data_IF_709890031975
#
_entry.id   IF_709890031975
#
_cell.length_a   1.000
_cell.length_b   1.000
_cell.length_c   1.000
_cell.angle_alpha   90.00
_cell.angle_beta   90.00
_cell.angle_gamma   90.00
#
_symmetry.space_group_name_H-M   'P 1'
#
loop_
_entity.id
_entity.type
_entity.pdbx_description
1 polymer ?
#
# COMPACT_ATOMS: atom_id res chain seq x y z
N UNK A 1 13.92 9.38 29.00
CA UNK A 1 12.67 10.38 28.95
C UNK A 1 11.73 9.69 28.07
N UNK A 2 10.82 9.17 28.48
CA UNK A 2 9.87 8.25 27.66
C UNK A 2 9.08 8.65 27.14
N UNK A 3 9.29 9.08 25.70
CA UNK A 3 8.77 9.17 24.77
C UNK A 3 7.06 8.96 25.22
N UNK A 4 6.39 9.33 25.73
CA UNK A 4 4.89 9.14 25.72
C UNK A 4 4.42 9.13 24.20
N UNK A 5 3.69 8.26 23.58
CA UNK A 5 3.12 8.32 22.44
C UNK A 5 1.75 9.28 22.52
N UNK A 6 1.51 10.89 21.97
CA UNK A 6 0.67 11.29 22.28
C UNK A 6 -0.30 10.93 21.06
N UNK A 7 -1.36 9.66 21.43
CA UNK A 7 -2.55 9.71 21.21
C UNK A 7 -2.92 10.87 19.94
N UNK A 8 -3.09 10.54 19.28
CA UNK A 8 -3.51 11.17 17.91
C UNK A 8 -5.11 11.04 17.57
N UNK A 9 -5.62 10.54 18.52
CA UNK A 9 -6.89 10.09 18.54
C UNK A 9 -7.74 11.25 18.20
N UNK A 10 -7.87 12.27 18.66
CA UNK A 10 -8.70 13.89 18.97
C UNK A 10 -8.83 14.47 17.73
N UNK A 11 -8.17 14.02 16.85
CA UNK A 11 -7.87 14.12 15.06
C UNK A 11 -8.64 13.13 13.86
N UNK A 12 -8.84 11.97 14.40
CA UNK A 12 -8.93 10.74 13.77
C UNK A 12 -8.12 10.10 13.66
N UNK A 13 -7.16 9.91 14.03
CA UNK A 13 -5.86 9.25 13.58
C UNK A 13 -5.50 8.17 15.06
N UNK A 14 -5.99 7.09 14.90
CA UNK A 14 -5.85 5.94 15.71
C UNK A 14 -5.11 5.51 15.48
N UNK A 15 -4.04 4.32 16.16
CA UNK A 15 -2.91 3.48 15.91
C UNK A 15 -4.36 2.49 15.83
N UNK A 16 -4.96 2.04 14.96
CA UNK A 16 -5.50 1.25 14.61
C UNK A 16 -5.39 -0.28 15.48
N UNK A 17 -5.23 -0.46 17.15
CA UNK A 17 -4.64 -1.29 17.73
C UNK A 17 -5.69 -2.32 17.73
N UNK A 18 -6.83 -1.90 17.61
CA UNK A 18 -8.55 -2.54 17.71
C UNK A 18 -9.30 -2.95 16.43
N UNK A 19 -9.69 -4.43 16.39
CA UNK A 19 -10.71 -4.58 15.52
C UNK A 19 -11.73 -4.15 15.40
N UNK A 20 -12.30 -3.14 16.81
CA UNK A 20 -13.51 -2.82 16.64
C UNK A 20 -13.70 -1.64 16.21
N UNK A 21 -12.98 -0.40 16.42
CA UNK A 21 -13.18 0.86 15.73
C UNK A 21 -12.63 1.20 14.54
N UNK A 22 -11.63 0.04 14.28
CA UNK A 22 -11.29 0.16 12.69
C UNK A 22 -12.46 0.87 11.33
N UNK A 23 -13.52 -0.23 11.64
CA UNK A 23 -14.42 -0.48 10.56
C UNK A 23 -15.47 0.63 10.52
N UNK A 24 -15.88 1.20 11.71
CA UNK A 24 -16.61 2.16 12.14
C UNK A 24 -15.89 3.79 11.63
N UNK A 25 -14.87 4.21 11.56
CA UNK A 25 -13.75 5.22 11.20
C UNK A 25 -13.58 4.87 9.70
N UNK A 26 -13.46 3.57 8.73
CA UNK A 26 -13.22 3.67 7.81
C UNK A 26 -14.71 3.87 7.01
N UNK A 27 -15.80 3.72 7.76
CA UNK A 27 -17.35 3.91 6.69
C UNK A 27 -17.70 5.50 7.17
N UNK A 28 -16.73 6.38 8.49
CA UNK A 28 -17.37 7.65 8.61
C UNK A 28 -16.68 8.26 7.42
N UNK A 29 -15.29 8.12 7.15
CA UNK A 29 -14.70 8.16 6.52
C UNK A 29 -14.72 8.63 4.57
N UNK A 30 -15.28 6.76 4.23
CA UNK A 30 -16.01 7.00 3.50
C UNK A 30 -17.27 7.46 3.31
N UNK A 31 -18.27 7.92 4.12
CA UNK A 31 -19.48 8.40 3.66
C UNK A 31 -19.41 10.01 3.79
N UNK A 32 -18.49 10.52 4.09
CA UNK A 32 -17.87 12.50 4.12
C UNK A 32 -17.43 12.29 2.94
N UNK A 33 -17.42 11.55 2.06
CA UNK A 33 -16.66 11.47 0.88
C UNK A 33 -17.39 12.14 -0.19
N UNK A 34 -17.36 13.27 -1.04
CA UNK A 34 -18.02 13.12 -2.18
C UNK A 34 -17.92 12.61 -3.32
N UNK A 35 -18.61 12.19 -3.98
CA UNK A 35 -18.50 11.03 -4.52
C UNK A 35 -18.85 12.01 -5.76
N UNK A 36 -18.19 12.11 -7.00
CA UNK A 36 -18.91 12.55 -8.04
C UNK A 36 -18.94 11.75 -9.49
N UNK A 37 -19.71 11.80 -10.29
CA UNK A 37 -20.33 11.44 -11.25
C UNK A 37 -19.89 10.33 -12.23
N UNK A 38 -18.37 10.83 -12.30
CA UNK A 38 -17.64 9.79 -13.09
C UNK A 38 -15.71 9.31 -12.58
N UNK A 39 -16.09 8.37 -11.02
CA UNK A 39 -14.72 8.39 -10.85
C UNK A 39 -13.81 7.12 -11.79
N UNK A 40 -12.32 7.02 -11.83
CA UNK A 40 -12.02 5.88 -12.40
C UNK A 40 -11.97 4.83 -11.40
N UNK A 41 -11.04 3.37 -12.12
CA UNK A 41 -11.24 1.88 -11.48
C UNK A 41 -10.84 2.33 -10.45
N UNK A 42 -10.97 1.87 -9.06
CA UNK A 42 -10.12 1.75 -7.50
C UNK A 42 -8.96 1.21 -7.58
N UNK A 43 -8.44 0.59 -8.44
CA UNK A 43 -7.35 -0.47 -8.62
C UNK A 43 -6.65 -0.39 -9.82
N UNK A 44 -5.78 0.32 -9.82
CA UNK A 44 -5.12 0.50 -10.78
C UNK A 44 -3.71 -0.72 -10.83
N UNK A 45 -3.08 -1.40 -12.08
CA UNK A 45 -2.16 -2.01 -12.73
C UNK A 45 -1.07 -1.77 -12.42
N UNK A 46 0.06 -2.71 -11.31
CA UNK A 46 0.89 -2.11 -10.88
C UNK A 46 1.40 -2.92 -9.72
N UNK A 47 2.61 -2.16 -9.17
CA UNK A 47 3.73 -2.58 -7.72
C UNK A 47 2.80 -1.92 -6.84
N UNK A 48 3.02 -3.11 -5.49
CA UNK A 48 1.86 -2.07 -4.33
C UNK A 48 2.73 -2.56 -3.22
N UNK A 49 3.16 -1.58 -1.90
CA UNK A 49 3.65 -1.92 -0.67
C UNK A 49 3.08 -2.38 0.26
N UNK A 50 3.17 -3.69 0.30
CA UNK A 50 2.13 -4.48 1.31
C UNK A 50 2.78 -4.82 2.67
N UNK A 51 4.03 -4.61 3.02
CA UNK A 51 4.33 -5.15 4.59
C UNK A 51 5.90 -4.87 4.34
N UNK A 52 6.62 -4.18 5.55
CA UNK A 52 7.65 -3.67 5.79
C UNK A 52 8.15 -5.39 5.38
N UNK A 53 9.73 -5.57 4.99
CA UNK A 53 10.58 -6.38 4.96
C UNK A 53 10.53 -6.98 6.48
N UNK A 54 10.82 -5.99 7.35
CA UNK A 54 11.28 -6.25 8.93
C UNK A 54 10.13 -6.98 9.72
N UNK A 55 8.80 -6.49 8.98
CA UNK A 55 7.37 -7.25 10.38
C UNK A 55 7.58 -8.72 9.51
N UNK A 56 7.84 -9.05 8.26
CA UNK A 56 7.80 -10.28 7.75
C UNK A 56 9.01 -10.75 8.38
N UNK A 57 9.16 -11.78 9.23
CA UNK A 57 9.94 -12.80 9.90
C UNK A 57 9.96 -14.24 9.22
N UNK A 58 11.26 -14.40 9.03
CA UNK A 58 11.21 -16.15 8.65
C UNK A 58 10.35 -16.94 9.66
N UNK A 59 9.18 -17.98 8.51
CA UNK A 59 8.71 -18.74 9.10
C UNK A 59 7.44 -17.95 9.83
N UNK A 60 7.24 -17.02 9.61
CA UNK A 60 5.92 -16.20 10.25
C UNK A 60 5.20 -15.80 9.04
N UNK A 61 3.87 -15.46 9.50
CA UNK A 61 2.84 -14.88 8.35
C UNK A 61 2.33 -13.45 8.98
N UNK A 62 2.59 -12.82 8.05
CA UNK A 62 1.55 -11.55 8.08
C UNK A 62 0.28 -11.56 7.79
N UNK A 63 -0.85 -11.04 7.97
CA UNK A 63 -2.05 -10.50 7.47
C UNK A 63 -2.24 -9.50 7.09
N UNK A 64 -2.48 -8.85 5.30
CA UNK A 64 -2.27 -7.73 4.69
C UNK A 64 -3.63 -7.70 4.33
N UNK A 65 -4.47 -5.74 4.32
CA UNK A 65 -5.03 -5.68 3.40
C UNK A 65 -4.48 -5.22 2.23
N UNK A 66 -4.80 -5.52 1.26
CA UNK A 66 -4.61 -4.77 -0.02
C UNK A 66 -5.67 -4.86 -1.35
N UNK A 67 -5.78 -4.22 -2.07
CA UNK A 67 -6.49 -4.18 -3.26
C UNK A 67 -7.63 -4.91 -3.40
N UNK A 68 -8.81 -4.35 -1.51
CA UNK A 68 -10.12 -5.41 -1.21
C UNK A 68 -10.01 -6.39 -1.23
N UNK A 69 -8.78 -7.13 -1.48
CA UNK A 69 -8.79 -8.54 -0.76
C UNK A 69 -8.94 -8.88 0.89
N UNK A 70 -9.34 -9.63 1.16
CA UNK A 70 -9.35 -10.20 2.51
C UNK A 70 -8.78 -11.58 3.00
N UNK A 71 -7.61 -11.77 3.46
CA UNK A 71 -6.83 -12.91 4.65
C UNK A 71 -7.33 -14.04 4.87
N UNK A 72 -6.48 -14.85 4.11
CA UNK A 72 -5.81 -16.16 4.76
C UNK A 72 -5.05 -16.39 6.01
N UNK A 73 -4.53 -14.97 6.23
CA UNK A 73 -3.47 -15.32 7.33
C UNK A 73 -4.20 -15.18 9.04
N UNK A 74 -5.65 -14.70 9.18
CA UNK A 74 -5.42 -15.18 10.65
C UNK A 74 -5.84 -16.27 10.97
N UNK A 75 -4.73 -16.77 11.69
CA UNK A 75 -5.13 -17.86 12.62
C UNK A 75 -4.31 -19.23 11.41
N UNK A 76 -3.74 -18.73 10.48
CA UNK A 76 -3.04 -19.84 9.63
C UNK A 76 -1.53 -20.05 10.38
N UNK A 77 -0.79 -20.90 10.12
CA UNK A 77 0.46 -21.54 10.47
C UNK A 77 1.52 -21.50 9.15
N UNK A 78 2.66 -21.31 9.33
CA UNK A 78 3.76 -21.85 7.86
C UNK A 78 4.18 -22.86 9.03
N UNK A 79 4.37 -24.12 8.01
CA UNK A 79 4.78 -25.54 8.18
C UNK A 79 6.16 -25.36 6.88
N UNK A 80 7.23 -25.44 7.01
CA UNK A 80 8.50 -25.58 6.03
C UNK A 80 7.78 -24.15 5.12
N UNK A 81 8.17 -24.62 3.54
CA UNK A 81 7.81 -23.72 2.80
C UNK A 81 5.89 -23.43 2.25
N UNK A 82 5.21 -24.49 3.24
CA UNK A 82 3.67 -24.05 3.00
C UNK A 82 3.06 -23.63 4.00
N UNK A 83 1.73 -22.96 3.80
CA UNK A 83 0.96 -22.45 4.72
C UNK A 83 -0.11 -23.29 4.87
N UNK A 84 -0.48 -23.08 5.97
CA UNK A 84 -1.88 -24.19 6.37
C UNK A 84 -2.75 -23.43 7.29
N UNK A 85 -4.03 -23.26 5.91
CA UNK A 85 -5.36 -22.72 6.50
C UNK A 85 -6.05 -23.29 8.04
N UNK A 86 -6.13 -21.98 8.97
CA UNK A 86 -6.45 -21.99 10.19
C UNK A 86 -7.99 -23.39 10.52
N UNK A 87 -8.71 -23.19 9.26
CA UNK A 87 -10.29 -23.58 9.41
C UNK A 87 -10.19 -24.65 9.41
N UNK A 88 -9.73 -25.65 7.92
CA UNK A 88 -9.84 -26.73 7.39
C UNK A 88 -8.63 -27.82 7.03
N UNK A 89 -7.43 -26.95 7.63
CA UNK A 89 -5.88 -26.89 8.04
C UNK A 89 -5.74 -27.74 6.52
N UNK A 90 -5.90 -27.33 5.54
CA UNK A 90 -5.56 -27.57 4.07
C UNK A 90 -3.92 -26.95 4.13
N UNK A 91 -3.11 -27.50 3.46
CA UNK A 91 -2.20 -26.93 3.11
C UNK A 91 -1.60 -26.48 1.55
N UNK A 92 -0.77 -25.31 1.46
CA UNK A 92 -1.05 -24.88 0.26
C UNK A 92 1.03 -24.13 -0.08
N UNK A 93 1.66 -25.04 -1.00
CA UNK A 93 2.58 -24.06 -1.38
C UNK A 93 3.08 -22.89 -1.90
N UNK A 94 3.80 -22.26 -1.67
CA UNK A 94 4.68 -21.33 -2.37
C UNK A 94 3.93 -20.78 -4.11
N UNK A 95 3.62 -21.63 -4.77
CA UNK A 95 2.82 -21.85 -6.05
C UNK A 95 1.38 -21.43 -6.00
N UNK A 96 1.01 -21.63 -4.59
CA UNK A 96 -0.73 -21.87 -4.33
C UNK A 96 -1.13 -23.12 -4.47
N UNK A 97 -0.22 -24.06 -4.78
CA UNK A 97 -1.75 -25.46 -4.97
C UNK A 97 -1.08 -25.95 -3.91
N UNK A 98 -2.28 -26.45 -3.69
CA UNK A 98 -3.01 -27.58 -2.34
C UNK A 98 -1.65 -28.61 -2.52
N UNK A 99 -1.15 -28.99 -1.32
CA UNK A 99 -0.39 -29.98 -1.31
C UNK A 99 -0.74 -30.79 -0.51
N UNK A 100 -1.46 -30.39 0.38
CA UNK A 100 -2.36 -31.51 1.58
C UNK A 100 -3.44 -30.94 2.30
N UNK A 101 -4.53 -32.23 2.26
CA UNK A 101 -5.75 -32.02 2.45
C UNK A 101 -6.25 -33.07 3.96
N UNK A 102 -6.20 -32.90 4.77
CA UNK A 102 -6.43 -33.58 6.06
C UNK A 102 -6.85 -34.77 6.01
N UNK A 103 -6.81 -36.16 6.21
CA UNK A 103 -7.41 -37.11 5.93
C UNK A 103 -7.67 -37.70 4.34
N UNK A 104 -7.25 -37.23 3.67
CA UNK A 104 -6.89 -37.10 2.16
C UNK A 104 -5.20 -37.87 1.54
N UNK A 105 -5.66 -39.32 1.01
CA UNK A 105 -3.98 -39.73 0.59
C UNK A 105 -3.68 -38.99 -0.69
N UNK A 106 -4.22 -38.37 -1.22
CA UNK A 106 -3.47 -38.08 -2.85
C UNK A 106 -4.52 -36.47 -2.89
N UNK A 107 -4.31 -35.28 -3.23
CA UNK A 107 -4.85 -34.02 -2.81
C UNK A 107 -5.44 -34.20 -4.60
N UNK A 108 -6.73 -33.79 -4.90
CA UNK A 108 -7.57 -33.43 -6.17
C UNK A 108 -6.32 -32.58 -7.38
N UNK A 109 -6.19 -32.75 -8.53
CA UNK A 109 -5.97 -31.62 -9.13
C UNK A 109 -6.74 -30.29 -9.54
N UNK A 110 -5.71 -29.17 -9.73
CA UNK A 110 -6.76 -28.40 -9.90
C UNK A 110 -7.05 -27.26 -8.60
N UNK A 111 -6.38 -27.81 -7.16
CA UNK A 111 -6.96 -27.02 -6.34
C UNK A 111 -5.82 -26.10 -5.72
N UNK A 112 -6.07 -25.06 -5.90
CA UNK A 112 -5.27 -23.57 -5.92
C UNK A 112 -5.40 -22.60 -5.53
N UNK A 113 -5.01 -21.76 -4.43
CA UNK A 113 -5.37 -20.50 -4.42
C UNK A 113 -4.94 -19.31 -5.56
N UNK A 114 -4.96 -17.95 -5.50
CA UNK A 114 -4.54 -17.07 -5.94
C UNK A 114 -2.92 -16.92 -5.48
N UNK A 115 -2.02 -16.72 -6.22
CA UNK A 115 -0.67 -16.30 -5.57
C UNK A 115 -0.17 -14.74 -6.44
N UNK A 116 0.35 -13.78 -5.86
CA UNK A 116 0.72 -13.06 -6.68
C UNK A 116 2.47 -12.61 -6.57
N UNK A 117 2.74 -12.10 -7.72
CA UNK A 117 3.96 -12.09 -8.22
C UNK A 117 4.69 -10.73 -6.58
N UNK A 118 5.58 -11.11 -6.27
CA UNK A 118 6.43 -10.30 -4.92
C UNK A 118 7.92 -10.29 -5.63
N UNK A 119 8.44 -8.57 -5.15
CA UNK A 119 9.68 -8.59 -4.96
C UNK A 119 9.43 -7.66 -3.61
N UNK A 120 11.24 -7.96 -2.83
CA UNK A 120 11.59 -6.44 -2.20
C UNK A 120 12.52 -5.57 -1.88
N UNK A 121 11.76 -4.24 -1.97
CA UNK A 121 12.62 -3.41 -2.36
C UNK A 121 12.15 -2.52 -1.21
N UNK A 122 13.11 -1.60 -1.17
CA UNK A 122 13.13 -0.42 -0.35
C UNK A 122 12.68 -0.59 1.15
N UNK A 123 13.00 -1.47 1.97
CA UNK A 123 12.30 -2.37 2.87
C UNK A 123 10.90 -2.38 3.03
N UNK A 124 10.26 -2.76 2.41
CA UNK A 124 9.42 -3.53 1.96
C UNK A 124 9.60 -4.36 0.96
N UNK A 125 8.05 -5.87 1.33
CA UNK A 125 7.72 -6.42 0.16
C UNK A 125 6.14 -5.92 -0.52
N UNK A 126 6.63 -6.56 -2.01
CA UNK A 126 5.75 -5.58 -2.80
C UNK A 126 5.02 -6.36 -3.79
N UNK A 127 3.46 -6.57 -3.75
CA UNK A 127 2.82 -7.30 -4.80
C UNK A 127 2.42 -6.69 -6.34
N UNK A 128 2.19 -7.81 -7.17
CA UNK A 128 1.54 -7.04 -8.50
C UNK A 128 0.25 -7.33 -8.26
N UNK A 129 -0.32 -6.27 -9.19
CA UNK A 129 -1.15 -6.40 -9.40
C UNK A 129 -1.47 -6.20 -10.98
N UNK A 130 -2.73 -7.30 -11.98
CA UNK A 130 -3.05 -7.05 -13.07
C UNK A 130 -4.75 -7.06 -13.47
N UNK A 131 -5.47 -6.56 -13.52
CA UNK A 131 -6.73 -7.06 -13.90
C UNK A 131 -7.17 -8.16 -14.67
N UNK A 132 -5.81 -8.18 -15.33
CA UNK A 132 -6.07 -9.51 -16.71
C UNK A 132 -5.24 -10.36 -16.08
N UNK A 133 -4.49 -10.45 -15.40
CA UNK A 133 -3.71 -11.17 -14.69
C UNK A 133 -2.17 -11.31 -15.20
N UNK A 134 -1.81 -10.55 -15.91
CA UNK A 134 -0.49 -10.82 -16.77
C UNK A 134 1.12 -10.67 -15.30
N UNK A 135 2.07 -10.89 -16.33
CA UNK A 135 3.31 -10.61 -15.48
C UNK A 135 3.67 -9.39 -14.95
N UNK A 136 4.32 -9.04 -14.51
CA UNK A 136 4.83 -7.35 -14.26
C UNK A 136 5.80 -7.13 -15.40
N UNK A 137 4.66 -6.05 -15.86
CA UNK A 137 5.43 -5.41 -17.10
C UNK A 137 6.79 -4.42 -16.59
N UNK A 138 7.55 -4.01 -15.72
CA UNK A 138 8.65 -3.66 -15.33
C UNK A 138 8.55 -4.28 -13.71
N UNK A 139 10.19 -3.71 -13.61
CA UNK A 139 10.41 -3.86 -11.92
C UNK A 139 10.54 -2.55 -11.06
N UNK A 140 10.69 -2.49 -10.11
CA UNK A 140 10.95 -0.96 -8.99
C UNK A 140 12.27 -0.96 -8.92
N UNK A 141 13.12 0.16 -9.83
CA UNK A 141 14.71 0.23 -9.73
C UNK A 141 15.24 -0.15 -8.42
N UNK A 142 16.38 -0.78 -7.98
CA UNK A 142 17.08 -1.00 -6.53
C UNK A 142 18.18 0.57 -6.91
N UNK A 143 17.96 0.97 -5.91
CA UNK A 143 19.33 1.99 -5.83
C UNK A 143 20.50 1.80 -4.35
N UNK A 144 21.77 1.50 -5.20
CA UNK A 144 22.40 0.83 -4.43
C UNK A 144 22.97 1.89 -3.30
N UNK A 145 22.73 2.70 -3.17
CA UNK A 145 23.30 3.60 -1.72
C UNK A 145 22.43 3.22 -0.82
N UNK A 146 20.82 2.69 -0.90
CA UNK A 146 20.12 2.46 0.11
C UNK A 146 20.77 1.30 1.46
N UNK A 147 21.97 0.54 0.58
CA UNK A 147 22.24 -0.59 1.45
C UNK A 147 23.30 -0.17 2.47
N UNK A 148 23.75 1.16 2.34
CA UNK A 148 24.49 1.74 3.25
C UNK A 148 23.66 2.83 4.39
N UNK A 149 22.65 2.62 4.34
CA UNK A 149 21.63 3.73 4.95
C UNK A 149 20.94 3.27 6.11
N UNK A 150 20.50 3.61 6.95
CA UNK A 150 19.89 3.06 8.02
C UNK A 150 18.44 3.38 8.08
N UNK A 151 17.14 2.70 8.23
CA UNK A 151 15.60 3.22 8.19
C UNK A 151 15.89 4.18 9.66
N UNK A 152 14.88 4.99 9.73
CA UNK A 152 14.67 5.74 10.57
C UNK A 152 13.61 5.99 11.23
N UNK A 153 12.49 5.65 10.27
CA UNK A 153 11.03 6.07 10.72
C UNK A 153 10.14 5.83 9.64
N UNK A 154 8.48 5.99 9.92
CA UNK A 154 7.65 5.86 8.98
C UNK A 154 6.29 7.29 9.83
N UNK A 155 6.25 7.36 8.23
CA UNK A 155 4.72 8.70 8.44
C UNK A 155 3.89 8.73 7.30
N UNK A 156 3.29 8.43 7.45
CA UNK A 156 1.99 8.40 6.44
C UNK A 156 2.29 9.42 5.34
N UNK A 157 2.32 9.42 3.68
CA UNK A 157 1.70 10.13 3.42
C UNK A 157 2.05 11.30 1.82
N UNK A 158 1.19 12.03 1.13
CA UNK A 158 2.05 12.76 -0.47
C UNK A 158 2.65 14.20 -0.82
N UNK A 159 3.05 14.13 -1.78
CA UNK A 159 3.70 15.56 -2.26
C UNK A 159 4.15 15.69 -3.94
N UNK A 160 4.25 16.54 -4.90
CA UNK A 160 4.42 16.76 -5.93
C UNK A 160 6.18 15.67 -6.12
N UNK A 161 5.94 14.81 -7.03
CA UNK A 161 7.25 14.05 -7.01
C UNK A 161 7.93 14.09 -8.37
N UNK A 162 8.99 13.98 -8.09
CA UNK A 162 10.60 13.95 -8.66
C UNK A 162 10.74 12.68 -10.14
N UNK A 163 10.52 11.49 -9.35
CA UNK A 163 10.31 10.57 -10.15
C UNK A 163 8.90 9.24 -9.68
N UNK A 164 7.76 9.33 -10.38
CA UNK A 164 6.97 8.67 -10.20
C UNK A 164 6.79 7.22 -11.28
N UNK A 165 6.98 6.36 -10.02
CA UNK A 165 7.03 4.96 -10.27
C UNK A 165 6.15 3.83 -10.42
N UNK A 166 5.59 3.93 -11.71
CA UNK A 166 4.06 3.41 -11.73
C UNK A 166 2.76 3.86 -11.03
N UNK A 167 2.07 3.15 -10.50
CA UNK A 167 0.69 3.63 -9.98
C UNK A 167 0.99 4.33 -8.57
N UNK A 168 1.70 3.64 -7.82
CA UNK A 168 1.88 4.10 -6.59
C UNK A 168 2.95 4.22 -5.72
N UNK A 169 4.16 4.52 -6.31
CA UNK A 169 5.78 4.70 -5.81
C UNK A 169 5.83 6.08 -6.35
N UNK A 170 6.63 6.45 -5.14
CA UNK A 170 6.98 7.68 -5.69
C UNK A 170 8.38 7.86 -4.59
N UNK A 171 9.61 8.39 -6.04
CA UNK A 171 10.87 8.95 -4.96
C UNK A 171 11.12 10.00 -4.99
N UNK A 172 11.92 10.31 -3.93
CA UNK A 172 12.60 11.75 -3.76
C UNK A 172 13.83 11.81 -3.41
N UNK A 173 14.71 11.90 -3.73
CA UNK A 173 16.40 12.44 -3.30
C UNK A 173 16.42 14.31 -3.61
N UNK A 174 16.86 14.40 -2.40
CA UNK A 174 17.22 15.64 -2.10
C UNK A 174 19.01 15.62 -1.45
N UNK A 175 19.55 16.67 -1.61
CA UNK A 175 20.71 17.11 -1.60
C UNK A 175 20.56 18.32 -0.57
N UNK A 176 21.74 18.32 0.70
CA UNK A 176 21.06 19.56 1.44
C UNK A 176 22.40 19.67 2.18
N UNK A 177 22.88 20.78 2.52
CA UNK A 177 24.65 21.27 2.69
C UNK A 177 24.28 20.23 4.86
N UNK A 178 22.92 20.08 5.13
CA UNK A 178 22.96 18.94 6.14
C UNK A 178 23.11 17.33 5.90
N UNK A 179 23.40 17.41 4.81
CA UNK A 179 23.90 15.88 4.00
C UNK A 179 22.54 15.95 3.06
N UNK A 180 22.26 14.04 2.71
CA UNK A 180 21.53 13.62 1.75
C UNK A 180 20.13 13.07 2.36
N UNK A 181 19.22 12.98 1.89
CA UNK A 181 17.78 12.22 2.51
C UNK A 181 17.25 11.82 1.03
N UNK A 182 17.35 10.29 1.26
CA UNK A 182 16.05 10.02 -0.14
C UNK A 182 14.56 9.40 0.64
N UNK A 183 13.57 10.13 0.44
CA UNK A 183 12.05 9.79 0.50
C UNK A 183 11.39 9.03 -0.33
N UNK A 184 10.87 7.52 0.00
CA UNK A 184 10.32 6.39 -0.72
C UNK A 184 8.95 6.63 -0.61
N UNK A 185 7.95 6.99 -1.26
CA UNK A 185 6.63 7.05 -0.84
C UNK A 185 5.99 5.84 -1.64
N UNK A 186 4.93 5.13 -0.92
CA UNK A 186 4.40 4.20 -1.51
C UNK A 186 2.38 4.31 -1.06
N UNK A 187 1.67 4.28 -1.55
CA UNK A 187 -0.29 4.20 -1.79
C UNK A 187 -0.29 3.22 -2.16
N UNK A 188 -1.32 2.51 -1.33
CA UNK A 188 -1.75 0.80 -1.14
C UNK A 188 -3.22 1.33 -1.36
N UNK A 189 -3.75 1.04 -2.09
CA UNK A 189 -5.50 1.09 -2.08
C UNK A 189 -6.30 -0.29 -1.40
N UNK A 190 -6.88 0.31 -0.28
CA UNK A 190 -7.28 -1.16 1.09
C UNK A 190 -8.03 -1.30 0.56
N UNK A 191 -9.06 -0.80 -0.09
CA UNK A 191 -10.75 -0.87 -0.79
C UNK A 191 -11.14 0.13 -1.21
N UNK A 192 -12.30 0.39 -1.80
CA UNK A 192 -12.84 1.27 -2.72
C UNK A 192 -12.94 2.72 -1.79
N UNK A 193 -12.10 3.97 -2.09
CA UNK A 193 -11.86 4.81 -1.62
C UNK A 193 -11.28 5.29 -0.16
N UNK A 194 -10.75 3.90 0.03
CA UNK A 194 -9.13 4.07 1.42
C UNK A 194 -8.20 3.09 0.74
N UNK A 195 -7.28 4.24 1.24
CA UNK A 195 -6.04 4.35 0.55
C UNK A 195 -5.32 4.39 1.66
N UNK A 196 -3.71 3.48 2.00
CA UNK A 196 -2.58 3.27 3.05
C UNK A 196 -1.42 4.25 2.42
N UNK A 197 -1.25 5.15 2.86
CA UNK A 197 0.21 5.74 2.40
C UNK A 197 1.66 5.18 3.33
N UNK A 198 2.56 5.50 2.91
CA UNK A 198 3.50 4.85 3.50
C UNK A 198 4.87 5.43 3.20
N UNK A 199 5.27 6.77 3.38
CA UNK A 199 6.25 7.19 3.36
C UNK A 199 7.88 6.75 4.67
N UNK A 200 8.77 6.21 3.82
CA UNK A 200 9.81 5.62 4.28
C UNK A 200 11.09 6.60 3.88
N UNK A 201 11.86 7.42 5.28
CA UNK A 201 12.64 8.35 5.26
C UNK A 201 14.57 7.39 5.59
N UNK A 202 15.16 7.68 4.64
CA UNK A 202 16.51 7.31 4.43
C UNK A 202 17.64 8.27 4.53
N UNK A 203 18.56 8.13 5.48
CA UNK A 203 19.55 8.97 5.77
C UNK A 203 20.74 8.38 6.13
N UNK A 204 21.78 8.69 5.70
CA UNK A 204 23.07 8.47 6.47
C UNK A 204 23.13 7.86 7.78
N UNK A 205 24.34 7.49 8.23
CA UNK A 205 24.07 7.47 10.09
C UNK A 205 24.28 9.03 10.78
N UNK A 206 25.36 9.36 9.72
CA UNK A 206 26.27 10.79 10.40
C UNK A 206 24.89 11.86 10.54
N UNK A 207 23.91 12.16 9.66
CA UNK A 207 22.71 12.58 9.49
C UNK A 207 21.30 12.42 10.49
N UNK A 208 21.23 11.31 11.48
CA UNK A 208 20.20 10.52 11.69
C UNK A 208 18.86 11.45 12.44
N UNK A 209 19.48 12.65 13.52
CA UNK A 209 19.18 13.35 13.70
C UNK A 209 17.99 14.77 12.83
N UNK A 210 18.32 14.59 11.32
CA UNK A 210 18.09 15.34 10.69
C UNK A 210 17.17 13.96 9.86
N UNK A 211 16.85 13.19 9.67
CA UNK A 211 16.38 11.98 9.33
C UNK A 211 14.98 12.21 10.12
N UNK A 212 15.71 11.80 11.16
CA UNK A 212 14.06 11.84 12.42
C UNK A 212 13.34 12.99 12.40
N UNK A 213 14.14 14.26 12.56
CA UNK A 213 13.02 15.70 12.42
C UNK A 213 12.36 15.72 10.62
N UNK A 214 12.95 15.43 9.46
CA UNK A 214 12.06 15.00 8.45
C UNK A 214 11.07 14.18 8.58
N UNK A 215 11.31 13.19 8.97
CA UNK A 215 9.95 12.20 9.11
C UNK A 215 9.06 12.76 10.25
N UNK A 216 9.28 13.80 11.35
CA UNK A 216 8.22 14.29 12.12
C UNK A 216 7.50 15.32 11.35
N UNK A 217 8.36 16.60 10.29
CA UNK A 217 8.15 17.67 9.28
C UNK A 217 7.20 16.96 8.40
N UNK A 218 7.19 15.79 7.61
CA UNK A 218 6.62 15.15 6.54
C UNK A 218 5.28 14.93 7.41
N UNK A 219 5.51 14.36 8.45
CA UNK A 219 4.10 14.06 9.15
C UNK A 219 3.06 14.81 9.32
N UNK A 220 3.25 16.44 9.62
CA UNK A 220 2.74 17.59 10.34
C UNK A 220 2.28 18.30 8.58
N UNK A 221 3.45 18.08 7.63
CA UNK A 221 2.78 18.71 6.59
C UNK A 221 1.44 17.87 5.81
N UNK A 222 1.77 16.56 5.85
CA UNK A 222 0.44 15.95 5.18
C UNK A 222 -0.55 16.03 6.00
N UNK A 223 -0.49 15.83 7.58
CA UNK A 223 -1.33 16.05 7.84
C UNK A 223 -2.80 17.02 7.51
N UNK A 224 -2.07 18.33 6.86
CA UNK A 224 -2.86 19.28 6.09
C UNK A 224 -3.36 18.83 4.95
N UNK A 225 -3.00 17.98 4.29
CA UNK A 225 -3.15 17.24 2.55
C UNK A 225 -4.43 16.44 3.48
N UNK A 226 -4.31 14.94 4.09
CA UNK A 226 -5.20 14.83 4.29
C UNK A 226 -6.35 15.25 5.10
N UNK A 227 -6.63 16.37 5.49
CA UNK A 227 -7.70 16.81 5.84
C UNK A 227 -8.76 17.84 4.22
N UNK A 228 -7.60 18.16 3.16
CA UNK A 228 -8.45 18.32 2.08
C UNK A 228 -8.52 17.50 1.33
N UNK A 229 -8.40 16.17 1.50
CA UNK A 229 -8.33 15.23 0.61
C UNK A 229 -9.21 14.32 0.95
N UNK A 230 -10.09 14.32 1.84
CA UNK A 230 -10.92 13.69 2.69
C UNK A 230 -12.35 14.10 2.88
N UNK A 231 -12.03 16.09 2.19
CA UNK A 231 -13.19 16.52 2.30
C UNK A 231 -13.13 17.08 0.79
N UNK A 232 -12.52 17.01 -0.25
CA UNK A 232 -12.83 17.25 -1.41
C UNK A 232 -13.13 16.32 -2.58
N UNK A 233 -13.95 16.29 -3.19
CA UNK A 233 -14.71 15.84 -4.40
C UNK A 233 -13.75 15.74 -5.73
N UNK A 234 -13.67 14.07 -6.16
CA UNK A 234 -13.50 14.17 -7.37
C UNK A 234 -13.87 15.00 -8.52
N UNK A 235 -13.68 15.79 -9.69
CA UNK A 235 -14.01 16.47 -10.61
C UNK A 235 -13.34 15.81 -11.85
N UNK A 236 -13.75 15.60 -12.70
CA UNK A 236 -13.62 14.67 -14.15
C UNK A 236 -12.91 15.43 -15.06
N UNK A 237 -13.34 16.72 -15.14
CA UNK A 237 -13.35 18.02 -15.98
C UNK A 237 -13.23 19.39 -15.06
N UNK A 238 -12.30 19.50 -14.38
CA UNK A 238 -12.16 20.56 -13.45
C UNK A 238 -11.83 22.02 -14.08
N UNK A 239 -11.75 23.22 -13.92
CA UNK A 239 -11.81 24.58 -14.37
C UNK A 239 -10.13 24.89 -14.16
N UNK A 240 -9.18 24.59 -15.44
CA UNK A 240 -7.97 24.80 -15.20
C UNK A 240 -7.20 26.24 -15.21
N UNK A 241 -6.68 26.93 -14.94
CA UNK A 241 -6.17 27.98 -15.12
C UNK A 241 -4.66 27.82 -15.68
N UNK A 242 -3.90 28.75 -16.60
CA UNK A 242 -2.75 28.71 -17.38
C UNK A 242 -1.50 27.30 -16.55
N UNK A 243 -1.27 27.66 -14.67
CA UNK A 243 -0.40 27.30 -14.18
C UNK A 243 -0.76 25.57 -14.43
N UNK A 244 -1.95 24.86 -14.40
CA UNK A 244 -2.60 23.15 -14.23
C UNK A 244 -2.48 22.65 -15.15
N UNK A 245 -1.33 22.75 -15.91
CA UNK A 245 -0.99 22.33 -17.59
C UNK A 245 -0.87 20.89 -16.75
N UNK A 246 -0.01 20.49 -15.83
CA UNK A 246 0.58 19.09 -15.86
C UNK A 246 -0.72 18.30 -14.70
N UNK A 247 -1.85 19.19 -14.61
CA UNK A 247 -3.03 18.15 -13.92
C UNK A 247 -3.70 17.50 -14.92
N UNK A 248 -3.65 17.69 -16.61
CA UNK A 248 -4.21 16.98 -17.35
C UNK A 248 -3.67 15.93 -18.04
N UNK A 249 -2.04 16.21 -18.35
CA UNK A 249 -1.05 15.48 -18.97
C UNK A 249 -0.67 14.47 -17.73
N UNK A 250 -0.56 14.61 -16.30
CA UNK A 250 -0.76 13.58 -15.27
C UNK A 250 -1.90 12.55 -15.49
N UNK A 251 -3.07 13.00 -15.04
CA UNK A 251 -3.93 12.24 -15.50
C UNK A 251 -4.21 11.40 -16.55
N UNK A 252 -3.83 12.17 -17.51
CA UNK A 252 -3.92 11.05 -19.33
C UNK A 252 -2.18 9.84 -19.05
N UNK A 253 -1.37 10.59 -18.23
CA UNK A 253 -0.40 9.13 -18.11
C UNK A 253 -0.78 8.71 -16.95
N UNK A 254 -1.72 8.83 -16.07
CA UNK A 254 -2.09 7.51 -14.84
C UNK A 254 -3.37 6.74 -15.93
N UNK A 255 -4.00 7.37 -16.73
CA UNK A 255 -4.81 6.17 -17.51
C UNK A 255 -4.07 4.96 -18.20
N UNK A 256 -2.84 4.66 -18.28
CA UNK A 256 -2.52 3.61 -18.57
C UNK A 256 -2.14 2.30 -18.01
N UNK A 257 -2.49 2.70 -16.46
CA UNK A 257 -2.46 1.63 -15.34
C UNK A 257 -3.92 0.95 -15.29
N UNK A 258 -5.12 1.45 -16.50
CA UNK A 258 -6.23 0.63 -16.26
C UNK A 258 -6.61 0.59 -17.72
N UNK A 259 -7.01 -0.53 -17.14
CA UNK A 259 -7.93 -1.50 -19.00
C UNK A 259 -9.33 -1.85 -18.32
N UNK A 260 -10.08 -2.20 -19.53
CA UNK A 260 -11.12 -2.77 -19.76
C UNK A 260 -11.75 -3.96 -18.87
N UNK A 261 -10.97 -4.21 -18.45
CA UNK A 261 -10.92 -5.64 -17.45
C UNK A 261 -10.90 -4.74 -15.75
N UNK A 262 -10.06 -3.57 -15.83
CA UNK A 262 -10.75 -2.92 -14.39
C UNK A 262 -11.96 -2.80 -13.55
N UNK A 263 -11.81 -3.37 -12.38
CA UNK A 263 -13.25 -3.80 -11.89
C UNK A 263 -13.88 -2.26 -11.17
N UNK A 264 -14.82 -1.89 -12.26
CA UNK A 264 -15.33 -0.75 -11.88
C UNK A 264 -16.08 -0.47 -10.28
N UNK A 265 -15.89 0.90 -9.99
CA UNK A 265 -16.15 1.57 -8.38
C UNK A 265 -17.29 0.88 -7.83
N UNK A 266 -18.43 0.84 -8.58
CA UNK A 266 -19.63 0.51 -8.34
C UNK A 266 -19.67 -1.12 -8.26
N UNK A 267 -18.99 -1.99 -8.98
CA UNK A 267 -18.86 -3.26 -8.65
C UNK A 267 -17.94 -3.47 -7.15
N UNK A 268 -16.81 -2.82 -6.92
CA UNK A 268 -15.89 -2.95 -6.14
C UNK A 268 -16.93 -2.76 -4.80
N UNK A 269 -17.76 -1.50 -4.88
CA UNK A 269 -18.58 -0.67 -3.78
C UNK A 269 -19.43 -1.94 -3.13
N UNK A 270 -19.86 -2.98 -4.24
CA UNK A 270 -20.90 -4.18 -4.15
C UNK A 270 -20.08 -5.22 -3.62
N UNK A 271 -19.22 -5.57 -4.00
CA UNK A 271 -18.16 -6.52 -3.72
C UNK A 271 -17.41 -6.48 -2.75
N UNK A 272 -17.16 -5.64 -1.87
CA UNK A 272 -16.03 -5.12 -0.30
C UNK A 272 -15.04 -6.24 -0.25
N UNK A 273 -15.57 -7.71 -0.08
CA UNK A 273 -14.76 -8.56 0.64
C UNK A 273 -14.37 -9.99 0.24
N UNK A 274 -15.30 -10.16 -0.89
CA UNK A 274 -15.22 -11.81 -0.99
C UNK A 274 -14.57 -12.42 -2.10
N UNK A 275 -13.46 -13.09 -1.26
CA UNK A 275 -12.81 -14.40 -2.33
C UNK A 275 -13.96 -15.11 -3.29
#
# INVERSE_FOLDING_TARGET
MSLDHQELTDIGFEHISGKRDRAMNINRVQSAKQIGDKLPPPYPNGWFAVVESRDLKVGKMVSVDALGCANLAIGGSVSGSCITCPFHQWRFNADGQCVGIPNVATVPAGISIKKYHTMEVDGAVWVWHDAEGRDPLWKVPEVPEMKYMSFRGRNEFMINAHIQIGPSHVRLQFESPLGSLLVAQSVTPLSPLLQRVVTRVFTPNYNAVFGAFTVLAEAVQFKRDVAIWNSKRYVSAPAYVRSDKTIRAFRAWFMQFYSESSISLKQAMQKPLDW
#
